data_IF_546931714778
#
_entry.id   IF_546931714778
#
_cell.length_a   1.000
_cell.length_b   1.000
_cell.length_c   1.000
_cell.angle_alpha   90.00
_cell.angle_beta   90.00
_cell.angle_gamma   90.00
#
_symmetry.space_group_name_H-M   'P 1'
#
loop_
_entity.id
_entity.type
_entity.pdbx_description
1 polymer ?
#
# COMPACT_ATOMS: atom_id res chain seq x y z
N UNK A 1 12.24 2.21 79.81
CA UNK A 1 13.65 2.66 79.73
C UNK A 1 14.04 3.19 78.52
N UNK A 2 13.86 4.21 78.21
CA UNK A 2 14.24 5.59 77.44
C UNK A 2 14.39 5.40 76.34
N UNK A 3 13.40 5.89 75.33
CA UNK A 3 14.08 7.04 74.89
C UNK A 3 15.03 7.95 74.03
N UNK A 4 14.69 7.79 73.18
CA UNK A 4 15.47 9.57 72.14
C UNK A 4 14.44 9.32 70.91
N UNK A 5 13.78 10.76 71.13
CA UNK A 5 13.33 11.59 69.80
C UNK A 5 14.44 11.93 69.53
N UNK A 6 14.50 12.30 68.17
CA UNK A 6 14.94 13.54 67.57
C UNK A 6 14.40 13.96 65.80
N UNK A 7 13.71 14.94 65.90
CA UNK A 7 13.00 15.65 65.00
C UNK A 7 14.59 16.55 64.07
N UNK A 8 14.49 16.11 62.88
CA UNK A 8 14.90 16.52 62.12
C UNK A 8 14.27 17.67 61.12
N UNK A 9 14.40 18.80 61.22
CA UNK A 9 13.69 19.68 60.53
C UNK A 9 13.62 19.96 59.03
N UNK A 10 12.31 20.57 58.48
CA UNK A 10 11.69 20.50 56.99
C UNK A 10 12.36 21.58 56.90
N UNK A 11 13.58 21.98 55.80
CA UNK A 11 14.27 22.67 55.37
C UNK A 11 13.50 23.63 54.01
N UNK A 12 12.23 24.04 53.81
CA UNK A 12 11.99 24.80 52.62
C UNK A 12 13.14 25.76 52.07
N UNK A 13 13.61 25.00 50.20
CA UNK A 13 13.93 26.00 49.64
C UNK A 13 13.31 26.40 48.66
N UNK A 14 13.10 27.52 48.68
CA UNK A 14 12.69 28.70 48.22
C UNK A 14 13.45 28.94 46.46
N UNK A 15 12.42 28.56 45.18
CA UNK A 15 12.97 28.89 43.61
C UNK A 15 13.86 29.76 43.55
N UNK A 16 15.04 30.20 43.33
CA UNK A 16 15.67 31.05 42.88
C UNK A 16 15.66 31.41 41.79
N UNK A 17 15.07 32.70 41.29
CA UNK A 17 14.91 32.96 40.29
C UNK A 17 16.44 33.43 39.45
N UNK A 18 15.97 32.47 38.41
CA UNK A 18 16.96 32.64 37.37
C UNK A 18 16.58 33.51 36.43
N UNK A 19 17.79 34.64 36.60
CA UNK A 19 17.63 36.05 35.67
C UNK A 19 17.72 35.53 34.19
N UNK A 20 17.03 35.67 33.14
CA UNK A 20 16.51 35.60 31.68
C UNK A 20 18.23 36.49 31.41
N UNK A 21 18.74 35.11 30.83
CA UNK A 21 19.83 35.63 30.15
C UNK A 21 19.19 36.77 28.67
N UNK A 22 19.62 37.97 28.12
CA UNK A 22 19.52 38.21 27.23
C UNK A 22 19.41 37.76 26.05
N UNK A 23 18.71 37.76 25.44
CA UNK A 23 18.55 36.70 23.98
C UNK A 23 18.66 37.91 22.61
N UNK A 24 20.16 37.56 22.26
CA UNK A 24 20.33 38.75 21.00
C UNK A 24 19.29 38.41 20.04
N UNK A 25 19.00 39.47 19.60
CA UNK A 25 17.72 39.55 18.58
C UNK A 25 18.14 39.73 17.15
N UNK A 26 18.75 38.78 16.69
CA UNK A 26 19.25 38.58 15.49
C UNK A 26 19.04 37.49 14.52
N UNK A 27 18.06 36.35 15.35
CA UNK A 27 17.71 35.06 14.82
C UNK A 27 16.38 35.58 14.00
N UNK A 28 16.08 35.35 13.01
CA UNK A 28 14.88 35.40 12.20
C UNK A 28 14.07 34.22 12.45
N UNK A 29 12.51 34.68 12.95
CA UNK A 29 11.92 34.00 13.22
C UNK A 29 12.05 32.30 12.62
N UNK A 30 12.05 31.33 14.08
CA UNK A 30 12.02 30.20 13.04
C UNK A 30 10.46 29.68 11.97
N UNK A 31 10.24 30.03 10.60
CA UNK A 31 8.93 29.60 9.89
C UNK A 31 9.13 28.49 10.20
N UNK A 32 8.14 27.81 10.88
CA UNK A 32 7.26 26.84 11.47
C UNK A 32 6.11 26.33 10.52
N UNK A 33 6.13 27.17 9.08
CA UNK A 33 5.44 26.70 7.69
C UNK A 33 6.32 25.83 7.16
N UNK A 34 7.26 25.53 7.39
CA UNK A 34 7.51 24.45 6.60
C UNK A 34 6.53 23.00 6.37
N UNK A 35 5.35 23.38 5.63
CA UNK A 35 4.61 22.29 5.17
C UNK A 35 4.99 20.86 5.17
N UNK A 36 4.46 20.37 6.08
CA UNK A 36 5.09 18.65 5.89
C UNK A 36 4.62 18.14 4.74
N UNK A 37 5.34 17.80 3.99
CA UNK A 37 5.10 17.49 2.95
C UNK A 37 4.47 15.98 2.90
N UNK A 38 3.83 15.80 3.20
CA UNK A 38 3.37 14.43 3.27
C UNK A 38 3.56 13.52 2.29
N UNK A 39 4.75 12.82 1.81
CA UNK A 39 5.26 12.16 0.74
C UNK A 39 4.02 10.85 0.71
N UNK A 40 3.12 11.30 0.32
CA UNK A 40 2.19 9.43 -0.43
C UNK A 40 2.81 9.12 -0.55
N UNK A 41 2.99 8.05 0.12
CA UNK A 41 4.23 6.87 0.01
C UNK A 41 3.61 6.21 -1.55
N UNK A 42 2.16 6.03 -2.09
CA UNK A 42 1.36 6.20 -3.29
C UNK A 42 2.20 7.13 -4.44
N UNK A 43 2.64 7.68 -4.02
CA UNK A 43 3.13 8.91 -5.28
C UNK A 43 4.71 8.28 -5.44
N UNK A 44 5.40 8.16 -4.31
CA UNK A 44 6.42 7.44 -4.53
C UNK A 44 6.28 6.30 -5.24
N UNK A 45 5.88 5.48 -5.53
CA UNK A 45 5.53 4.03 -6.09
C UNK A 45 4.95 4.78 -7.26
N UNK A 46 4.24 5.27 -7.48
CA UNK A 46 3.84 5.71 -9.05
C UNK A 46 4.68 5.97 -9.43
N UNK A 47 5.98 7.27 -8.84
CA UNK A 47 6.83 8.19 -9.53
C UNK A 47 8.08 6.81 -10.35
N UNK A 48 8.00 6.02 -9.20
CA UNK A 48 9.21 4.62 -9.36
C UNK A 48 8.94 3.69 -10.80
N UNK A 49 7.02 3.24 -10.47
CA UNK A 49 6.74 2.84 -11.65
C UNK A 49 6.83 3.09 -13.00
N UNK A 50 5.84 4.80 -13.40
CA UNK A 50 6.31 5.58 -14.34
C UNK A 50 7.38 5.46 -14.80
N UNK A 51 8.52 5.63 -14.26
CA UNK A 51 9.60 5.82 -14.79
C UNK A 51 10.28 4.63 -14.95
N UNK A 52 9.57 3.79 -15.08
CA UNK A 52 9.69 1.96 -16.41
C UNK A 52 8.71 1.97 -17.21
N UNK A 53 7.35 3.08 -17.52
CA UNK A 53 6.40 2.94 -18.18
C UNK A 53 7.11 3.59 -19.53
N UNK A 54 8.28 4.09 -19.52
CA UNK A 54 8.59 4.82 -20.80
C UNK A 54 9.54 4.18 -21.87
N UNK A 55 9.50 2.68 -21.65
CA UNK A 55 10.10 1.75 -22.30
C UNK A 55 9.05 1.07 -22.34
N UNK A 56 8.31 1.25 -23.61
CA UNK A 56 7.26 0.56 -24.33
C UNK A 56 7.57 -0.71 -25.21
N UNK A 57 8.32 -1.57 -25.04
CA UNK A 57 9.08 -2.46 -25.45
C UNK A 57 8.18 -3.95 -24.85
N UNK A 58 7.53 -4.43 -26.09
CA UNK A 58 6.37 -5.66 -25.57
C UNK A 58 6.99 -6.76 -25.04
N UNK A 59 8.38 -6.79 -24.46
CA UNK A 59 9.21 -7.96 -23.66
C UNK A 59 8.90 -7.31 -22.15
N UNK A 60 8.27 -6.20 -21.92
CA UNK A 60 8.13 -6.02 -20.20
C UNK A 60 7.31 -6.96 -18.97
N UNK A 61 7.26 -8.32 -19.43
CA UNK A 61 6.59 -9.33 -18.67
C UNK A 61 7.06 -9.73 -17.66
N UNK A 62 8.78 -9.51 -17.62
CA UNK A 62 9.64 -10.08 -16.77
C UNK A 62 9.61 -8.95 -15.51
N UNK A 63 8.97 -7.54 -15.47
CA UNK A 63 9.06 -6.92 -14.56
C UNK A 63 7.47 -6.91 -13.65
N UNK A 64 7.37 -6.40 -12.31
CA UNK A 64 6.12 -6.13 -11.79
C UNK A 64 5.51 -5.01 -12.49
N UNK A 65 4.02 -5.28 -12.77
CA UNK A 65 3.16 -4.37 -13.37
C UNK A 65 2.50 -3.40 -11.96
N UNK A 66 2.07 -2.16 -12.68
CA UNK A 66 1.55 -1.54 -11.28
C UNK A 66 -0.28 -1.51 -12.25
N UNK A 67 -1.35 -1.64 -11.78
CA UNK A 67 -2.66 -1.58 -12.13
C UNK A 67 -3.55 -0.25 -11.98
N UNK A 68 -3.23 0.28 -11.06
CA UNK A 68 -3.38 1.79 -10.86
C UNK A 68 -3.68 1.75 -8.85
N UNK A 69 -3.96 2.64 -8.73
CA UNK A 69 -4.21 3.13 -7.73
C UNK A 69 -5.53 4.12 -7.51
N UNK A 70 -6.70 3.42 -6.94
CA UNK A 70 -8.48 4.23 -6.62
C UNK A 70 -8.67 4.34 -4.91
N UNK A 71 -9.21 5.39 -5.14
CA UNK A 71 -9.87 6.01 -3.42
C UNK A 71 -11.22 5.30 -3.82
N UNK A 72 -11.83 4.69 -2.61
CA UNK A 72 -13.39 4.20 -2.51
C UNK A 72 -13.31 4.75 -0.75
N UNK A 73 -14.81 4.93 -0.46
CA UNK A 73 -16.06 5.06 0.42
C UNK A 73 -16.29 3.45 0.86
N UNK A 74 -15.92 2.83 0.28
CA UNK A 74 -16.42 1.38 -0.17
C UNK A 74 -16.44 0.28 1.55
N UNK A 75 -17.11 -0.08 1.85
CA UNK A 75 -16.54 -1.21 2.64
C UNK A 75 -15.79 -2.45 2.10
N UNK A 76 -16.10 -2.73 1.06
CA UNK A 76 -15.74 -4.16 -0.04
C UNK A 76 -15.67 -3.69 -1.57
N UNK A 77 -14.36 -4.37 -2.49
CA UNK A 77 -15.10 -4.73 -3.86
C UNK A 77 -15.28 -5.96 -4.10
N UNK A 78 -15.73 -5.83 -5.39
CA UNK A 78 -15.58 -7.02 -6.46
C UNK A 78 -14.67 -7.46 -7.35
N UNK A 79 -13.77 -8.19 -6.97
CA UNK A 79 -12.88 -8.43 -8.29
C UNK A 79 -13.26 -9.99 -9.14
N UNK A 80 -12.98 -9.58 -10.15
CA UNK A 80 -13.05 -10.54 -11.41
C UNK A 80 -11.95 -10.38 -12.21
N UNK A 81 -11.76 -11.84 -12.42
CA UNK A 81 -10.42 -12.12 -13.32
C UNK A 81 -10.48 -13.22 -14.31
N UNK A 82 -9.57 -13.21 -15.15
CA UNK A 82 -10.40 -14.49 -16.43
C UNK A 82 -8.47 -14.17 -17.17
N UNK A 83 -8.24 -15.25 -18.15
CA UNK A 83 -7.45 -15.44 -18.98
C UNK A 83 -8.15 -14.36 -20.06
N UNK A 84 -7.13 -13.71 -20.26
CA UNK A 84 -7.70 -13.22 -21.98
C UNK A 84 -7.56 -13.29 -23.03
N UNK A 85 -6.49 -14.44 -23.36
CA UNK A 85 -5.83 -14.90 -24.74
C UNK A 85 -6.43 -16.46 -25.08
N UNK A 86 -5.78 -17.64 -24.93
CA UNK A 86 -6.32 -18.93 -24.46
C UNK A 86 -6.29 -19.47 -23.72
N UNK A 87 -6.85 -20.05 -22.56
CA UNK A 87 -6.24 -21.37 -21.27
C UNK A 87 -5.56 -22.14 -21.70
N UNK A 88 -4.49 -21.56 -21.11
CA UNK A 88 -3.54 -22.90 -21.61
C UNK A 88 -2.49 -23.21 -20.16
N UNK A 89 -3.66 -23.28 -19.06
CA UNK A 89 -3.08 -23.51 -17.71
C UNK A 89 -2.29 -22.49 -17.12
N UNK A 90 -2.25 -21.09 -17.08
CA UNK A 90 -1.82 -20.06 -16.26
C UNK A 90 -2.24 -20.47 -14.92
N UNK A 91 -1.70 -19.74 -14.20
CA UNK A 91 -1.91 -20.20 -12.28
C UNK A 91 -1.41 -18.85 -11.71
N UNK A 92 -2.27 -18.44 -10.93
CA UNK A 92 -1.84 -16.83 -10.27
C UNK A 92 -1.86 -17.55 -9.03
N UNK A 93 -1.21 -16.83 -7.92
CA UNK A 93 -1.40 -16.71 -6.01
C UNK A 93 -1.95 -15.08 -6.27
N UNK A 94 -2.75 -15.10 -5.13
CA UNK A 94 -3.36 -13.89 -4.80
C UNK A 94 -3.39 -13.46 -3.33
N UNK A 95 -2.68 -12.50 -3.23
CA UNK A 95 -2.21 -11.84 -1.56
C UNK A 95 -3.52 -10.42 -1.48
N UNK A 96 -3.74 -9.87 -0.12
CA UNK A 96 -4.19 -8.76 0.11
C UNK A 96 -2.90 -8.71 1.54
N UNK A 97 -2.42 -7.07 1.04
CA UNK A 97 -1.63 -6.67 2.52
C UNK A 97 -0.75 -7.69 2.65
N UNK A 98 0.04 -8.67 1.75
CA UNK A 98 1.08 -9.55 2.07
C UNK A 98 0.12 -10.81 2.67
N UNK A 99 -0.80 -10.94 3.09
CA UNK A 99 -1.53 -12.22 3.41
C UNK A 99 -2.14 -13.14 2.21
N UNK A 100 -1.69 -14.05 2.13
CA UNK A 100 -2.27 -15.15 1.26
C UNK A 100 -3.54 -15.28 1.82
N UNK A 101 -4.41 -14.17 0.07
CA UNK A 101 -6.03 -15.05 -0.36
C UNK A 101 -6.33 -16.62 -0.49
N UNK A 102 -5.50 -16.87 -1.76
CA UNK A 102 -5.38 -17.53 -2.40
C UNK A 102 -4.03 -17.99 -3.20
N UNK A 103 -3.85 -19.47 -2.48
CA UNK A 103 -2.04 -19.89 -2.81
C UNK A 103 -2.17 -20.39 -4.26
N UNK A 104 -3.53 -20.46 -4.95
CA UNK A 104 -3.38 -21.21 -6.40
C UNK A 104 -4.01 -21.22 -7.48
N UNK A 105 -4.54 -20.26 -8.16
CA UNK A 105 -5.98 -20.18 -8.82
C UNK A 105 -5.31 -20.49 -10.68
N UNK A 106 -6.24 -21.24 -11.16
CA UNK A 106 -5.97 -21.50 -12.55
C UNK A 106 -7.11 -20.29 -13.19
N UNK A 107 -6.44 -20.06 -14.17
CA UNK A 107 -7.05 -19.01 -14.95
C UNK A 107 -7.83 -19.56 -16.08
N UNK A 108 -8.99 -18.65 -15.93
CA UNK A 108 -9.95 -20.02 -17.61
C UNK A 108 -10.62 -18.78 -18.12
N UNK A 109 -11.25 -19.16 -19.35
CA UNK A 109 -11.95 -18.01 -20.21
C UNK A 109 -13.23 -17.56 -20.00
N UNK A 110 -13.64 -18.05 -18.70
CA UNK A 110 -15.14 -17.24 -18.33
C UNK A 110 -14.47 -17.04 -16.66
N UNK A 111 -14.75 -15.34 -16.65
CA UNK A 111 -14.68 -14.80 -15.33
C UNK A 111 -14.93 -15.37 -14.31
N UNK A 112 -13.62 -16.03 -13.65
CA UNK A 112 -14.31 -16.12 -11.42
C UNK A 112 -13.87 -14.92 -11.35
N UNK A 113 -14.34 -14.94 -9.44
CA UNK A 113 -13.42 -13.86 -9.14
C UNK A 113 -13.57 -14.01 -7.20
N UNK A 114 -13.84 -12.66 -6.58
CA UNK A 114 -14.25 -13.04 -4.90
C UNK A 114 -14.49 -11.70 -4.78
N UNK A 115 -15.26 -11.06 -3.85
CA UNK A 115 -15.29 -10.29 -2.58
C UNK A 115 -14.40 -10.30 -1.73
N UNK A 116 -13.80 -9.05 -1.90
CA UNK A 116 -13.02 -8.85 -0.50
C UNK A 116 -13.05 -7.34 -0.38
N UNK A 117 -13.24 -7.65 1.39
CA UNK A 117 -13.90 -6.64 2.76
C UNK A 117 -12.33 -5.44 2.63
N UNK A 118 -12.48 -4.67 2.44
CA UNK A 118 -11.49 -3.33 2.65
C UNK A 118 -11.13 -2.96 4.08
N UNK A 119 -10.25 -2.97 4.79
CA UNK A 119 -9.34 -2.60 5.82
C UNK A 119 -9.03 -0.98 5.40
N UNK A 120 -9.52 -0.17 6.22
CA UNK A 120 -9.11 1.02 6.16
C UNK A 120 -7.88 1.44 6.04
N UNK A 121 -7.66 2.81 5.27
CA UNK A 121 -6.34 3.07 4.40
C UNK A 121 -6.17 1.69 3.38
N UNK A 122 -4.78 1.79 3.44
CA UNK A 122 -4.23 1.17 1.95
C UNK A 122 -4.60 -0.54 1.65
N UNK A 123 -5.27 -0.87 0.91
CA UNK A 123 -5.00 -2.70 0.23
C UNK A 123 -4.49 -2.98 -0.22
N UNK A 124 -3.43 -3.01 -0.55
CA UNK A 124 -2.61 -3.96 -1.68
C UNK A 124 -3.22 -5.23 -1.82
N UNK A 125 -3.57 -5.65 -3.39
CA UNK A 125 -3.77 -6.91 -3.91
C UNK A 125 -2.70 -7.05 -4.69
N UNK A 126 -1.76 -8.11 -4.52
CA UNK A 126 -1.21 -8.51 -5.49
C UNK A 126 -2.00 -10.03 -6.24
N UNK A 127 -1.59 -9.71 -7.66
CA UNK A 127 -1.74 -11.23 -8.78
C UNK A 127 -0.27 -11.46 -8.97
N UNK A 128 0.17 -12.80 -8.55
CA UNK A 128 2.02 -13.29 -8.55
C UNK A 128 1.61 -14.37 -9.46
N UNK A 129 2.25 -14.20 -10.80
CA UNK A 129 2.44 -14.94 -11.64
C UNK A 129 2.46 -16.67 -11.39
N UNK A 130 2.49 -17.81 -11.39
CA UNK A 130 2.91 -19.34 -10.38
C UNK A 130 3.18 -19.94 -11.46
N UNK A 131 3.04 -20.04 -12.65
CA UNK A 131 3.82 -20.34 -14.34
C UNK A 131 3.13 -19.64 -15.27
N UNK A 132 3.57 -20.01 -16.33
CA UNK A 132 2.93 -19.49 -17.88
C UNK A 132 2.25 -19.82 -18.80
N UNK A 133 1.58 -20.94 -18.02
CA UNK A 133 0.73 -22.10 -19.22
C UNK A 133 2.11 -22.55 -19.96
N UNK A 134 1.23 -23.15 -20.87
CA UNK A 134 1.99 -23.69 -22.13
C UNK A 134 2.77 -22.89 -23.10
N UNK A 135 2.27 -21.93 -23.50
CA UNK A 135 2.21 -20.71 -24.45
C UNK A 135 2.69 -19.44 -24.10
N UNK A 136 3.52 -19.05 -23.08
CA UNK A 136 3.37 -17.98 -22.12
C UNK A 136 3.55 -16.80 -22.63
N UNK A 137 3.64 -15.57 -22.29
CA UNK A 137 3.33 -15.38 -20.98
C UNK A 137 2.06 -15.54 -20.15
N UNK A 138 2.15 -15.55 -19.20
CA UNK A 138 0.45 -15.79 -17.92
C UNK A 138 -0.02 -14.83 -18.41
N UNK A 139 -0.95 -14.66 -18.99
CA UNK A 139 -1.87 -13.74 -19.40
C UNK A 139 -3.13 -13.32 -18.61
N UNK A 140 -3.92 -12.30 -18.39
CA UNK A 140 -4.81 -12.08 -17.79
C UNK A 140 -5.93 -10.28 -17.93
N UNK A 141 -7.14 -10.92 -18.13
CA UNK A 141 -7.64 -9.55 -17.59
C UNK A 141 -8.76 -9.51 -16.16
N UNK A 142 -8.09 -8.41 -15.27
CA UNK A 142 -9.01 -8.50 -14.62
C UNK A 142 -10.03 -6.84 -14.42
N UNK A 143 -11.00 -7.11 -13.47
CA UNK A 143 -11.54 -6.16 -13.57
C UNK A 143 -12.16 -5.52 -11.89
N UNK A 144 -12.35 -4.55 -11.12
CA UNK A 144 -12.93 -4.29 -9.93
C UNK A 144 -14.04 -3.44 -10.24
N UNK A 145 -14.81 -3.62 -9.23
CA UNK A 145 -16.52 -2.92 -9.06
C UNK A 145 -16.70 -2.68 -7.27
N UNK A 146 -17.07 -1.88 -7.79
CA UNK A 146 -17.57 -1.30 -6.08
C UNK A 146 -18.77 -1.80 -5.52
N UNK A 147 -19.67 -1.70 -4.29
CA UNK A 147 -20.35 -2.21 -3.57
C UNK A 147 -21.80 -2.22 -4.65
N UNK A 148 -21.86 -1.05 -5.53
CA UNK A 148 -22.82 -0.27 -5.88
C UNK A 148 -23.00 -1.40 -7.56
N UNK A 149 -21.64 -1.90 -7.86
CA UNK A 149 -21.53 -2.44 -8.95
C UNK A 149 -20.93 -1.99 -10.41
N UNK A 150 -20.05 -0.56 -9.98
CA UNK A 150 -19.77 0.56 -10.75
C UNK A 150 -18.55 -0.36 -11.38
N UNK A 151 -18.26 -0.34 -12.01
CA UNK A 151 -16.87 -0.58 -12.68
C UNK A 151 -15.79 0.57 -12.03
N UNK A 152 -14.49 0.22 -11.45
CA UNK A 152 -13.17 0.86 -10.92
C UNK A 152 -12.28 0.76 -11.72
N UNK A 153 -12.24 -0.39 -12.16
CA UNK A 153 -10.70 -0.30 -12.81
C UNK A 153 -10.83 -1.80 -13.59
N UNK A 154 -10.72 -1.56 -15.32
CA UNK A 154 -9.99 -2.84 -16.02
C UNK A 154 -8.83 -2.70 -16.59
N UNK A 155 -7.74 -3.66 -16.50
CA UNK A 155 -6.68 -4.17 -16.67
C UNK A 155 -6.33 -5.29 -17.11
N UNK A 156 -5.45 -5.38 -18.28
CA UNK A 156 -4.80 -6.59 -18.19
C UNK A 156 -3.58 -6.83 -17.99
N UNK A 157 -2.77 -8.08 -18.35
CA UNK A 157 -1.74 -8.12 -17.67
C UNK A 157 -0.77 -9.66 -18.65
N UNK A 158 0.59 -9.70 -18.98
CA UNK A 158 1.42 -10.78 -19.73
C UNK A 158 2.56 -10.91 -18.83
N UNK A 159 2.62 -11.64 -17.78
CA UNK A 159 3.58 -11.87 -16.40
C UNK A 159 4.42 -13.43 -16.95
N UNK A 160 5.54 -12.65 -16.63
CA UNK A 160 6.37 -14.08 -16.31
C UNK A 160 5.93 -14.46 -14.46
N UNK A 161 6.77 -16.09 -15.00
CA UNK A 161 6.92 -16.73 -13.46
C UNK A 161 7.38 -15.92 -12.73
N UNK A 162 6.53 -15.81 -11.10
CA UNK A 162 7.88 -15.28 -9.81
C UNK A 162 6.80 -13.19 -10.31
N UNK A 163 6.35 -12.73 -11.32
CA UNK A 163 5.93 -11.54 -11.34
C UNK A 163 4.89 -11.47 -11.12
N UNK A 164 4.34 -10.34 -10.78
CA UNK A 164 3.25 -9.68 -10.04
C UNK A 164 2.59 -8.47 -10.94
N UNK A 165 1.39 -8.54 -10.64
CA UNK A 165 0.46 -7.44 -11.37
C UNK A 165 -0.01 -6.92 -9.57
N UNK A 166 0.07 -5.66 -9.31
CA UNK A 166 -0.33 -5.16 -8.31
C UNK A 166 -1.54 -4.02 -8.30
N UNK A 167 -2.36 -4.09 -7.32
CA UNK A 167 -3.95 -3.04 -7.25
C UNK A 167 -3.25 -3.00 -5.94
N UNK A 168 -3.48 -1.20 -5.86
CA UNK A 168 -3.83 -0.43 -4.45
C UNK A 168 -5.41 0.17 -4.33
N UNK A 169 -5.67 -0.25 -3.47
CA UNK A 169 -7.52 0.11 -2.93
C UNK A 169 -7.13 1.26 -1.94
N UNK A 170 -7.75 2.07 -1.86
CA UNK A 170 -7.11 2.95 -0.57
C UNK A 170 -8.63 2.98 -0.33
N UNK A 171 -9.18 2.89 1.24
CA UNK A 171 -10.41 2.92 1.87
C UNK A 171 -10.36 4.32 2.48
N UNK A 172 -10.98 5.21 2.33
CA UNK A 172 -11.03 6.58 3.27
C UNK A 172 -12.70 6.12 3.98
#
# INVERSE_FOLDING_TARGET
MAENENPQENREQTPQDITNPKSNLNNPPLNLESQEKFLNSGDYYVKKLNKKEKDKNPRNFKTDQYLGDFRLNDSSVRIIFRDHEMPDGDRVKITHNDVVLFPDVTLFQNFVGLTLNLVSGFNKIDFIALNQGSSGPNTAEVRVYNENGDLVSANQWNLATGVRATYILVKE
#
